data_IF_378645602935
#
_entry.id   IF_378645602935
#
_cell.length_a   1.000
_cell.length_b   1.000
_cell.length_c   1.000
_cell.angle_alpha   90.00
_cell.angle_beta   90.00
_cell.angle_gamma   90.00
#
_symmetry.space_group_name_H-M   'P 1'
#
loop_
_entity.id
_entity.type
_entity.pdbx_description
1 polymer ?
#
# COMPACT_ATOMS: atom_id res chain seq x y z
N UNK A 1 -52.68 -36.32 -69.02
CA UNK A 1 -51.51 -36.48 -69.68
C UNK A 1 -50.63 -35.31 -68.36
N UNK A 2 -49.57 -36.18 -67.95
CA UNK A 2 -48.32 -36.15 -67.51
C UNK A 2 -47.50 -34.29 -66.65
N UNK A 3 -47.12 -34.21 -66.45
CA UNK A 3 -46.48 -34.73 -65.58
C UNK A 3 -45.89 -33.63 -64.27
N UNK A 4 -44.95 -33.99 -63.32
CA UNK A 4 -44.29 -33.74 -62.12
C UNK A 4 -43.77 -33.14 -61.41
N UNK A 5 -44.10 -33.18 -60.33
CA UNK A 5 -42.55 -33.14 -59.38
C UNK A 5 -41.82 -32.22 -59.34
N UNK A 6 -41.58 -31.73 -58.02
CA UNK A 6 -40.41 -31.23 -57.65
C UNK A 6 -40.26 -30.77 -56.06
N UNK A 7 -40.45 -31.60 -55.59
CA UNK A 7 -39.99 -31.37 -53.79
C UNK A 7 -38.36 -30.93 -54.31
N UNK A 8 -38.00 -30.02 -53.51
CA UNK A 8 -36.71 -29.85 -52.62
C UNK A 8 -36.91 -28.87 -50.97
N UNK A 9 -37.20 -29.36 -49.89
CA UNK A 9 -35.85 -29.41 -48.83
C UNK A 9 -35.25 -27.72 -49.00
N UNK A 10 -35.76 -27.27 -48.33
CA UNK A 10 -34.42 -26.32 -47.42
C UNK A 10 -34.57 -27.00 -46.41
N UNK A 11 -33.23 -27.37 -45.94
CA UNK A 11 -33.13 -28.05 -44.24
C UNK A 11 -31.91 -26.95 -44.14
N UNK A 12 -32.16 -26.64 -43.00
CA UNK A 12 -31.06 -26.45 -41.69
C UNK A 12 -29.90 -24.73 -42.19
N UNK A 13 -29.85 -23.73 -41.80
CA UNK A 13 -28.84 -23.22 -41.06
C UNK A 13 -29.65 -22.64 -39.64
N UNK A 14 -29.68 -23.21 -38.49
CA UNK A 14 -29.19 -22.86 -37.23
C UNK A 14 -28.28 -23.56 -36.57
N UNK A 15 -26.93 -23.15 -36.45
CA UNK A 15 -26.36 -23.98 -35.76
C UNK A 15 -24.83 -22.94 -35.75
N UNK A 16 -24.81 -22.28 -35.22
CA UNK A 16 -23.80 -21.35 -35.07
C UNK A 16 -23.62 -20.35 -34.03
N UNK A 17 -24.52 -19.62 -32.96
CA UNK A 17 -23.98 -18.68 -32.07
C UNK A 17 -24.10 -18.47 -30.49
N UNK A 18 -23.72 -19.99 -29.87
CA UNK A 18 -23.58 -20.46 -28.81
C UNK A 18 -22.13 -20.65 -28.79
N UNK A 19 -21.16 -20.64 -28.62
CA UNK A 19 -19.96 -20.56 -28.69
C UNK A 19 -18.81 -19.72 -28.70
N UNK A 20 -19.41 -18.74 -28.39
CA UNK A 20 -18.25 -17.43 -27.87
C UNK A 20 -18.54 -16.76 -26.64
N UNK A 21 -19.63 -16.81 -25.98
CA UNK A 21 -19.76 -16.76 -24.46
C UNK A 21 -18.95 -17.60 -23.14
N UNK A 22 -18.59 -18.60 -23.41
CA UNK A 22 -17.75 -19.10 -22.78
C UNK A 22 -16.05 -19.18 -22.74
N UNK A 23 -15.56 -18.40 -23.40
CA UNK A 23 -14.02 -18.74 -23.54
C UNK A 23 -13.67 -17.18 -22.59
N UNK A 24 -14.65 -16.24 -22.78
CA UNK A 24 -14.27 -15.14 -22.36
C UNK A 24 -14.18 -14.85 -20.89
N UNK A 25 -15.43 -16.11 -20.19
CA UNK A 25 -15.44 -16.01 -18.97
C UNK A 25 -14.54 -16.61 -17.98
N UNK A 26 -14.26 -17.60 -18.95
CA UNK A 26 -13.10 -18.53 -18.24
C UNK A 26 -11.67 -17.78 -18.22
N UNK A 27 -11.08 -16.75 -19.12
CA UNK A 27 -10.41 -16.02 -18.82
C UNK A 27 -10.25 -15.59 -17.84
N UNK A 28 -11.67 -14.63 -18.15
CA UNK A 28 -11.80 -13.42 -16.84
C UNK A 28 -11.51 -13.94 -15.35
N UNK A 29 -12.16 -15.23 -15.13
CA UNK A 29 -11.80 -15.86 -13.91
C UNK A 29 -10.20 -16.69 -13.69
N UNK A 30 -9.45 -17.41 -14.78
CA UNK A 30 -8.85 -17.64 -14.78
C UNK A 30 -7.46 -16.43 -14.57
N UNK A 31 -7.56 -15.40 -14.93
CA UNK A 31 -6.62 -13.38 -14.83
C UNK A 31 -7.36 -13.44 -13.39
N UNK A 32 -8.27 -13.57 -12.93
CA UNK A 32 -8.57 -12.97 -11.17
C UNK A 32 -8.08 -14.10 -10.48
N UNK A 33 -8.29 -15.26 -10.80
CA UNK A 33 -7.42 -16.73 -10.15
C UNK A 33 -5.77 -16.96 -9.95
N UNK A 34 -4.99 -16.16 -10.95
CA UNK A 34 -3.89 -15.95 -11.25
C UNK A 34 -3.30 -15.03 -10.43
N UNK A 35 -3.85 -13.52 -10.57
CA UNK A 35 -3.56 -12.69 -9.87
C UNK A 35 -4.08 -12.45 -8.08
N UNK A 36 -4.52 -13.34 -7.78
CA UNK A 36 -5.64 -14.18 -6.46
C UNK A 36 -3.94 -14.79 -5.61
N UNK A 37 -3.34 -15.77 -6.78
CA UNK A 37 -2.35 -16.75 -6.40
C UNK A 37 -0.90 -16.31 -6.41
N UNK A 38 -0.45 -14.98 -7.31
CA UNK A 38 0.64 -14.15 -7.56
C UNK A 38 0.78 -13.10 -5.68
N UNK A 39 0.33 -12.74 -5.09
CA UNK A 39 0.38 -12.34 -4.00
C UNK A 39 -0.26 -13.24 -2.29
N UNK A 40 0.23 -14.38 -2.50
CA UNK A 40 0.25 -15.15 -1.23
C UNK A 40 1.50 -14.69 -0.46
N UNK A 41 1.66 -13.94 0.43
CA UNK A 41 2.58 -13.63 1.76
C UNK A 41 2.62 -14.81 2.31
N UNK A 42 3.58 -15.87 2.16
CA UNK A 42 3.93 -16.99 3.56
C UNK A 42 3.63 -16.15 4.87
N UNK A 43 2.53 -17.03 5.39
CA UNK A 43 1.85 -16.40 6.94
C UNK A 43 3.34 -16.01 7.62
N UNK A 44 4.16 -17.63 8.01
CA UNK A 44 5.55 -17.43 8.58
C UNK A 44 6.48 -16.68 8.13
N UNK A 45 6.41 -16.18 6.85
CA UNK A 45 7.46 -15.11 6.26
C UNK A 45 6.81 -13.57 7.31
N UNK A 46 5.77 -13.38 7.28
CA UNK A 46 4.52 -12.13 7.27
C UNK A 46 5.21 -12.25 9.19
N UNK A 47 4.95 -13.20 9.88
CA UNK A 47 5.15 -13.06 11.35
C UNK A 47 6.40 -12.58 11.60
N UNK A 48 7.52 -13.46 10.98
CA UNK A 48 8.71 -13.16 11.19
C UNK A 48 9.19 -11.76 10.87
N UNK A 49 8.76 -11.16 9.95
CA UNK A 49 8.70 -9.85 9.72
C UNK A 49 8.06 -9.00 10.43
N UNK A 50 6.91 -9.14 10.78
CA UNK A 50 6.45 -8.20 12.31
C UNK A 50 7.05 -8.68 13.26
N UNK A 51 7.65 -9.82 13.70
CA UNK A 51 8.93 -9.91 15.15
C UNK A 51 9.92 -9.54 15.02
N UNK A 52 10.09 -9.25 13.51
CA UNK A 52 11.35 -8.17 13.41
C UNK A 52 11.21 -6.74 13.97
N UNK A 53 10.26 -6.26 13.16
CA UNK A 53 9.53 -5.18 13.80
C UNK A 53 9.12 -4.73 14.93
N UNK A 54 9.00 -5.76 16.12
CA UNK A 54 8.66 -5.73 17.38
C UNK A 54 9.82 -5.73 18.28
N UNK A 55 11.42 -5.99 17.77
CA UNK A 55 12.44 -6.15 18.09
C UNK A 55 13.46 -4.98 18.28
N UNK A 56 12.67 -3.97 17.08
CA UNK A 56 13.28 -2.56 16.48
C UNK A 56 13.76 -1.99 17.83
N UNK A 57 15.03 -1.45 18.17
CA UNK A 57 15.26 -0.52 19.48
C UNK A 57 14.67 0.70 18.75
N UNK A 58 13.72 1.33 19.84
CA UNK A 58 12.85 2.70 19.76
C UNK A 58 14.23 4.03 20.12
N UNK A 59 13.90 5.24 19.35
CA UNK A 59 15.10 6.27 19.58
C UNK A 59 14.22 7.42 19.51
N UNK A 60 15.11 8.06 20.06
CA UNK A 60 14.33 9.67 20.10
C UNK A 60 14.15 9.85 18.48
N UNK A 61 13.18 11.05 18.30
CA UNK A 61 12.65 11.48 17.26
C UNK A 61 13.47 12.64 16.70
N UNK A 62 13.78 12.69 15.38
CA UNK A 62 14.50 14.30 14.58
C UNK A 62 13.84 15.28 15.62
N UNK A 63 15.28 16.07 16.09
CA UNK A 63 14.97 17.65 16.13
C UNK A 63 14.09 18.83 14.86
N UNK A 64 13.72 19.25 15.82
CA UNK A 64 12.55 20.20 14.82
C UNK A 64 13.73 21.30 13.63
N UNK A 65 14.00 21.45 12.27
CA UNK A 65 15.24 22.04 11.76
C UNK A 65 15.12 23.56 11.81
N UNK A 66 13.80 24.44 12.53
CA UNK A 66 13.65 25.60 12.82
C UNK A 66 14.16 25.99 13.84
N UNK A 67 15.35 25.59 14.57
CA UNK A 67 15.80 26.03 15.86
C UNK A 67 15.03 25.73 17.33
N UNK A 68 13.51 25.83 16.96
CA UNK A 68 12.94 25.75 18.43
C UNK A 68 13.08 24.61 18.87
N UNK A 69 14.14 24.59 19.82
CA UNK A 69 14.55 23.40 20.84
C UNK A 69 13.28 23.50 21.45
N UNK A 70 12.93 22.33 20.92
CA UNK A 70 11.66 21.42 21.87
C UNK A 70 12.47 20.33 22.34
N UNK A 71 12.80 20.46 23.78
CA UNK A 71 13.30 19.61 24.91
C UNK A 71 13.60 18.19 24.13
N UNK A 72 14.51 17.91 24.11
CA UNK A 72 14.69 16.12 23.31
C UNK A 72 13.13 15.41 23.37
N UNK A 73 12.76 14.76 22.58
CA UNK A 73 11.81 14.00 22.55
C UNK A 73 12.09 12.98 23.00
N UNK A 74 11.49 12.19 24.36
CA UNK A 74 11.64 11.33 25.06
C UNK A 74 11.26 9.89 23.99
N UNK A 75 12.29 9.03 23.86
CA UNK A 75 12.10 7.61 22.87
C UNK A 75 10.39 7.24 23.36
N UNK A 76 9.91 6.71 22.25
CA UNK A 76 8.61 5.91 22.25
C UNK A 76 7.22 6.82 22.83
N UNK A 77 7.65 8.16 22.87
CA UNK A 77 6.30 9.39 22.02
C UNK A 77 5.81 9.13 21.05
N UNK A 78 4.23 9.03 21.00
CA UNK A 78 3.47 9.34 19.90
C UNK A 78 3.71 10.34 18.74
N UNK A 79 4.14 9.82 17.58
CA UNK A 79 4.45 10.87 16.80
C UNK A 79 3.45 12.06 16.24
N UNK A 80 3.79 13.12 16.51
CA UNK A 80 3.04 14.31 15.74
C UNK A 80 3.66 14.87 15.07
N UNK A 81 4.77 14.69 14.97
CA UNK A 81 5.66 15.42 14.09
C UNK A 81 5.28 15.11 12.59
N UNK A 82 5.09 16.07 11.39
CA UNK A 82 5.00 16.64 9.95
C UNK A 82 5.95 15.35 9.55
N UNK A 83 5.92 14.45 8.58
CA UNK A 83 6.55 13.33 8.02
C UNK A 83 6.56 12.31 8.87
N UNK A 84 6.32 12.16 9.81
CA UNK A 84 6.70 10.78 10.55
C UNK A 84 5.78 9.78 9.95
N UNK A 85 6.50 8.73 9.66
CA UNK A 85 5.71 7.31 8.76
C UNK A 85 4.80 6.11 10.26
N UNK A 86 3.98 6.14 10.07
CA UNK A 86 3.17 5.12 10.75
C UNK A 86 2.87 3.85 9.99
N UNK A 87 3.07 2.99 10.88
CA UNK A 87 2.45 1.73 10.66
C UNK A 87 2.06 0.68 11.77
N UNK A 88 1.19 -0.17 10.30
CA UNK A 88 0.19 -0.80 11.68
C UNK A 88 0.42 -2.42 11.20
N UNK A 89 0.53 -3.41 12.21
CA UNK A 89 -0.11 -4.74 11.38
C UNK A 89 -1.50 -5.36 11.62
N UNK A 90 -2.10 -4.34 12.01
CA UNK A 90 -3.53 -4.44 12.17
C UNK A 90 -4.27 -4.49 10.61
N UNK A 91 -4.70 -5.75 10.58
CA UNK A 91 -5.86 -6.22 9.19
C UNK A 91 -6.69 -5.02 9.03
N UNK A 92 -6.57 -4.06 8.05
CA UNK A 92 -8.03 -2.93 7.54
C UNK A 92 -8.98 -4.07 6.71
N UNK A 93 -9.76 -3.71 7.79
CA UNK A 93 -11.50 -4.32 6.87
C UNK A 93 -11.64 -5.58 6.02
N UNK A 94 -10.60 -6.43 6.55
CA UNK A 94 -10.75 -8.05 5.49
C UNK A 94 -10.34 -7.86 4.32
N UNK A 95 -9.59 -6.12 3.66
CA UNK A 95 -9.31 -6.09 2.29
C UNK A 95 -7.68 -6.26 2.28
N UNK A 96 -6.63 -6.13 3.11
CA UNK A 96 -5.27 -6.24 3.02
C UNK A 96 -5.17 -6.81 4.40
N UNK A 97 -4.74 -7.99 4.53
CA UNK A 97 -4.52 -9.14 5.72
C UNK A 97 -3.07 -8.54 6.09
N UNK A 98 -2.30 -7.66 5.61
CA UNK A 98 -0.82 -7.20 5.15
C UNK A 98 -0.39 -5.93 6.24
N UNK A 99 -1.15 -5.60 7.01
CA UNK A 99 -1.36 -4.28 7.71
C UNK A 99 -1.37 -3.00 6.70
N UNK A 100 -1.26 -1.71 7.35
CA UNK A 100 -1.51 -0.40 6.89
C UNK A 100 -0.39 0.64 7.06
N UNK A 101 -0.09 1.47 6.13
CA UNK A 101 0.54 2.86 6.34
C UNK A 101 0.06 4.08 6.03
N UNK A 102 0.57 4.98 6.94
CA UNK A 102 0.27 6.35 6.49
C UNK A 102 1.51 7.47 6.58
N UNK A 103 1.40 8.36 6.60
CA UNK A 103 2.45 9.92 6.76
C UNK A 103 1.70 10.78 7.48
N UNK A 104 2.57 11.12 8.70
CA UNK A 104 1.75 12.61 9.52
C UNK A 104 1.82 13.55 8.68
N UNK A 105 0.61 14.02 8.27
CA UNK A 105 0.71 15.73 7.75
C UNK A 105 0.68 16.66 9.25
N UNK A 106 -0.21 16.55 10.27
CA UNK A 106 -0.67 17.37 11.03
C UNK A 106 -0.51 16.65 12.41
N UNK A 107 -0.42 17.28 13.61
CA UNK A 107 -0.03 16.67 14.70
C UNK A 107 -1.81 15.90 15.38
N UNK A 108 -2.91 16.37 14.23
CA UNK A 108 -3.94 15.22 14.27
C UNK A 108 -4.36 14.63 12.87
N UNK A 109 -3.68 14.76 12.17
CA UNK A 109 -4.26 13.82 10.73
C UNK A 109 -3.15 13.49 10.17
N UNK A 110 -3.16 12.54 9.63
CA UNK A 110 -2.59 11.67 8.36
C UNK A 110 -2.81 11.76 6.78
N UNK A 111 -2.09 11.35 6.07
CA UNK A 111 -2.23 10.86 4.66
C UNK A 111 -2.00 9.20 4.59
N UNK A 112 -2.94 8.88 4.04
CA UNK A 112 -3.04 7.48 3.71
C UNK A 112 -4.04 7.27 2.21
N UNK A 113 -3.25 6.29 1.70
CA UNK A 113 -3.87 5.99 0.89
C UNK A 113 -5.37 4.17 1.28
N UNK A 114 -6.39 4.38 1.01
CA UNK A 114 -7.41 3.61 1.20
C UNK A 114 -8.03 2.85 -0.10
N UNK A 115 -8.71 2.30 0.01
CA UNK A 115 -9.73 0.94 -1.11
C UNK A 115 -10.34 2.80 -2.03
N UNK A 116 -11.06 3.87 -1.22
CA UNK A 116 -11.17 4.52 -2.17
C UNK A 116 -10.42 5.62 -2.55
N UNK A 117 -8.90 5.50 -2.25
CA UNK A 117 -7.95 6.59 -2.86
C UNK A 117 -7.20 7.33 -1.86
N UNK A 118 -6.28 8.13 -2.28
CA UNK A 118 -5.70 8.90 -1.09
C UNK A 118 -6.46 9.58 -0.42
N UNK A 119 -6.15 9.71 0.53
CA UNK A 119 -7.15 10.58 1.90
C UNK A 119 -6.33 11.24 3.29
N UNK A 120 -6.72 12.09 3.60
CA UNK A 120 -6.33 12.39 5.45
C UNK A 120 -7.48 11.58 6.44
N UNK A 121 -6.63 11.01 6.73
CA UNK A 121 -7.09 10.31 8.12
C UNK A 121 -6.56 10.99 9.39
N UNK A 122 -7.58 10.17 10.43
CA UNK A 122 -7.30 10.93 11.92
C UNK A 122 -5.11 10.57 12.24
N UNK A 123 -5.03 11.45 12.89
CA UNK A 123 -3.48 10.83 13.47
C UNK A 123 -3.80 10.23 15.17
N UNK A 124 -4.51 9.10 15.64
CA UNK A 124 -5.05 8.58 16.65
C UNK A 124 -4.48 7.18 16.59
N UNK A 125 -3.59 6.76 16.41
CA UNK A 125 -3.05 4.95 15.88
C UNK A 125 -3.08 4.72 17.25
N UNK A 126 -2.33 5.60 18.15
CA UNK A 126 -2.23 5.01 19.37
C UNK A 126 -3.35 4.46 20.47
N UNK A 127 -4.47 5.05 19.90
CA UNK A 127 -5.57 4.53 20.63
C UNK A 127 -6.52 3.65 20.15
N UNK A 128 -6.65 3.89 18.85
CA UNK A 128 -7.34 3.15 17.51
C UNK A 128 -6.71 2.03 16.72
N UNK A 129 -5.65 1.71 17.33
CA UNK A 129 -4.95 0.60 16.28
C UNK A 129 -4.77 -0.55 17.75
N UNK A 130 -4.41 -1.91 17.53
CA UNK A 130 -3.79 -2.72 17.84
C UNK A 130 -2.22 -2.98 18.01
N UNK A 131 -2.02 -2.00 17.18
CA UNK A 131 -0.53 -2.28 16.84
C UNK A 131 -0.08 -1.10 16.07
N UNK A 132 1.38 -0.64 16.37
CA UNK A 132 1.51 0.73 15.50
C UNK A 132 2.66 1.51 15.87
N UNK A 133 3.57 1.65 14.95
CA UNK A 133 4.81 1.84 15.12
C UNK A 133 5.06 3.32 14.32
N UNK A 134 5.94 4.07 14.92
CA UNK A 134 6.60 4.97 13.73
C UNK A 134 8.07 5.37 13.83
N UNK A 135 8.09 5.50 12.41
CA UNK A 135 9.36 5.43 11.91
C UNK A 135 10.02 6.82 11.00
N UNK A 136 11.05 7.04 11.39
CA UNK A 136 11.44 8.14 9.95
C UNK A 136 12.76 7.53 9.84
N UNK A 137 13.14 8.47 9.23
CA UNK A 137 14.59 8.10 7.57
C UNK A 137 15.90 8.62 8.24
N UNK A 138 16.76 7.83 8.13
CA UNK A 138 17.94 8.08 8.72
C UNK A 138 18.83 9.70 7.38
N UNK A 139 18.41 9.12 6.45
CA UNK A 139 18.84 10.23 5.03
C UNK A 139 18.55 11.23 4.80
N UNK A 140 17.57 11.92 5.24
CA UNK A 140 16.48 12.72 5.69
C UNK A 140 16.43 13.76 7.13
N UNK A 141 16.55 15.33 6.85
CA UNK A 141 15.88 16.30 7.65
C UNK A 141 14.26 15.95 8.28
N UNK A 142 14.33 16.67 9.44
CA UNK A 142 12.80 16.54 9.64
C UNK A 142 12.40 17.41 8.99
N UNK A 143 12.38 18.65 8.25
CA UNK A 143 12.09 19.34 6.98
C UNK A 143 12.13 18.72 5.63
N UNK A 144 13.37 17.93 5.46
CA UNK A 144 12.89 16.87 4.14
C UNK A 144 11.87 15.74 4.40
N UNK A 145 11.52 15.33 5.97
CA UNK A 145 10.46 14.33 6.04
C UNK A 145 9.12 15.30 5.78
N UNK A 146 8.85 16.75 6.13
CA UNK A 146 7.96 17.45 5.96
C UNK A 146 7.32 17.75 4.75
N UNK A 147 8.36 17.83 3.94
CA UNK A 147 8.50 17.75 2.06
C UNK A 147 8.17 16.28 1.67
N UNK A 148 8.18 15.30 2.28
CA UNK A 148 7.27 13.87 1.62
C UNK A 148 6.24 14.01 2.32
N UNK A 149 5.67 14.46 3.10
CA UNK A 149 4.38 14.38 3.83
C UNK A 149 3.70 15.34 3.01
N UNK A 150 4.11 16.67 2.21
CA UNK A 150 3.66 17.73 1.43
C UNK A 150 3.40 16.86 -0.08
N UNK A 151 4.54 16.45 -0.31
CA UNK A 151 4.40 15.25 -1.68
C UNK A 151 3.11 14.10 -1.39
N UNK A 152 2.81 13.56 -0.47
CA UNK A 152 1.81 12.50 -0.33
C UNK A 152 0.46 13.82 -0.21
N UNK A 153 0.10 14.29 0.54
CA UNK A 153 -0.96 15.49 0.38
C UNK A 153 -1.28 15.61 -0.75
N UNK A 154 -0.39 16.27 -2.05
CA UNK A 154 -0.52 16.72 -2.97
C UNK A 154 -1.31 15.42 -4.06
N UNK A 155 -1.21 14.47 -3.58
CA UNK A 155 -1.48 13.02 -4.10
C UNK A 155 -3.33 13.12 -3.80
N UNK A 156 -3.49 13.66 -2.52
CA UNK A 156 -5.03 13.51 -2.41
C UNK A 156 -6.28 13.11 -3.78
N UNK A 157 -6.76 12.28 -4.03
CA UNK A 157 -8.22 11.87 -4.91
C UNK A 157 -7.60 10.37 -6.08
N UNK A 158 -6.21 10.74 -5.79
CA UNK A 158 -5.93 9.82 -6.40
C UNK A 158 -6.59 8.17 -6.16
N UNK A 159 -7.06 7.39 -7.06
CA UNK A 159 -7.52 6.14 -6.58
C UNK A 159 -6.05 5.24 -6.20
N UNK A 160 -6.74 4.21 -5.45
CA UNK A 160 -6.09 3.02 -4.88
C UNK A 160 -5.79 2.44 -6.10
N UNK A 161 -4.23 1.62 -5.82
CA UNK A 161 -3.38 0.98 -6.67
C UNK A 161 -3.88 -0.72 -6.12
N UNK A 162 -4.70 -1.33 -7.19
CA UNK A 162 -4.99 -2.79 -6.69
C UNK A 162 -3.63 -3.66 -7.29
N UNK A 163 -2.74 -3.44 -8.26
CA UNK A 163 -1.56 -3.73 -9.10
C UNK A 163 -0.40 -3.94 -8.35
N UNK A 164 -0.37 -4.22 -7.11
CA UNK A 164 0.74 -3.98 -6.16
C UNK A 164 2.31 -4.40 -6.42
N UNK A 165 2.44 -5.16 -7.56
CA UNK A 165 3.86 -5.31 -8.00
C UNK A 165 4.21 -4.19 -8.81
N UNK A 166 3.19 -2.98 -8.93
CA UNK A 166 3.35 -2.31 -10.04
C UNK A 166 3.54 -0.45 -8.96
N UNK A 167 4.81 -0.43 -8.49
CA UNK A 167 4.92 0.29 -6.71
C UNK A 167 5.47 1.73 -7.97
N UNK A 168 6.20 1.92 -9.03
CA UNK A 168 6.05 2.57 -10.25
C UNK A 168 5.47 3.56 -10.91
N UNK A 169 4.23 2.85 -10.29
CA UNK A 169 2.76 4.30 -11.62
C UNK A 169 2.64 5.07 -10.06
N UNK A 170 2.43 6.92 -10.65
CA UNK A 170 2.01 7.60 -9.70
C UNK A 170 0.81 8.18 -9.99
N UNK A 171 -0.37 7.37 -10.88
CA UNK A 171 -1.74 7.75 -10.73
C UNK A 171 -2.24 7.30 -10.16
N UNK A 172 -1.78 6.41 -8.82
CA UNK A 172 -2.59 5.33 -8.64
C UNK A 172 -1.73 5.44 -6.76
N UNK A 173 -2.62 4.74 -5.75
CA UNK A 173 -1.36 4.19 -4.87
C UNK A 173 -1.95 3.14 -3.61
N UNK A 174 -1.24 2.30 -3.24
CA UNK A 174 -1.67 1.69 -2.03
C UNK A 174 -0.71 2.43 -0.89
N UNK A 175 -1.17 1.99 0.37
CA UNK A 175 -0.84 2.63 1.33
C UNK A 175 1.00 3.04 1.73
N UNK A 176 1.41 1.82 1.67
CA UNK A 176 2.95 1.49 1.61
C UNK A 176 3.75 2.85 0.47
N UNK A 177 3.18 1.96 -0.71
CA UNK A 177 3.56 2.24 -2.17
C UNK A 177 3.51 4.59 -1.78
N UNK A 178 2.09 4.74 -1.46
CA UNK A 178 2.54 6.32 -0.90
C UNK A 178 3.52 7.08 -0.61
N UNK A 179 4.06 6.00 0.78
CA UNK A 179 4.99 6.95 1.58
C UNK A 179 6.55 6.46 0.87
N UNK A 180 6.60 5.22 0.07
CA UNK A 180 7.96 4.82 -0.54
C UNK A 180 7.69 5.51 -1.43
N UNK A 181 6.72 6.36 -2.19
CA UNK A 181 6.97 7.07 -3.96
C UNK A 181 7.41 8.37 -3.53
N UNK A 182 6.86 8.62 -2.44
CA UNK A 182 7.59 10.06 -1.92
C UNK A 182 8.65 10.59 -1.33
N UNK A 183 9.58 9.45 -0.51
CA UNK A 183 11.22 9.25 -0.11
C UNK A 183 11.81 9.04 -1.67
N UNK A 184 11.33 7.88 -2.52
CA UNK A 184 12.14 7.61 -3.74
C UNK A 184 12.14 8.96 -4.84
N UNK A 185 10.79 9.52 -5.04
CA UNK A 185 11.04 10.38 -6.10
C UNK A 185 12.10 11.88 -5.22
N UNK A 186 11.46 12.12 -4.43
CA UNK A 186 12.23 13.27 -3.53
C UNK A 186 13.57 13.29 -2.82
N UNK A 187 13.84 12.17 -2.74
CA UNK A 187 15.54 12.06 -2.06
C UNK A 187 16.28 10.84 -2.69
N UNK A 188 15.53 10.27 -3.55
CA UNK A 188 16.06 8.69 -4.43
C UNK A 188 16.22 7.98 -3.11
N UNK A 189 15.52 7.83 -1.81
CA UNK A 189 16.15 6.88 -0.96
C UNK A 189 15.03 6.01 -1.31
N UNK A 190 15.50 4.37 -1.11
CA UNK A 190 14.85 3.31 -1.12
C UNK A 190 14.21 2.33 -0.31
N UNK A 191 12.85 2.82 0.22
CA UNK A 191 12.44 2.46 1.52
C UNK A 191 12.27 0.61 1.13
N UNK A 192 12.01 0.05 -0.10
CA UNK A 192 11.71 -1.45 -0.37
C UNK A 192 12.98 -2.00 0.18
N UNK A 193 12.72 -3.34 0.45
CA UNK A 193 13.72 -4.25 0.97
C UNK A 193 13.50 -5.32 0.15
N UNK A 194 13.03 -5.44 -1.22
CA UNK A 194 13.09 -6.89 -2.00
C UNK A 194 12.20 -8.02 -1.23
N UNK A 195 11.98 -7.69 -0.25
CA UNK A 195 11.37 -9.28 0.88
C UNK A 195 10.23 -9.67 0.17
N UNK A 196 9.46 -8.96 -0.33
CA UNK A 196 7.88 -9.02 -0.51
C UNK A 196 7.80 -8.75 -2.44
N UNK A 197 9.02 -9.63 -2.85
CA UNK A 197 9.19 -9.51 -4.39
C UNK A 197 9.08 -7.73 -5.06
N UNK A 198 8.10 -7.53 -5.90
CA UNK A 198 8.39 -5.93 -6.28
C UNK A 198 7.32 -4.91 -5.21
N UNK A 199 6.28 -5.69 -4.74
CA UNK A 199 5.47 -5.10 -3.91
C UNK A 199 6.30 -4.13 -2.75
N UNK A 200 6.10 -3.04 -1.96
CA UNK A 200 6.63 -2.32 -0.91
C UNK A 200 5.34 -2.65 0.33
N UNK A 201 5.74 -3.59 0.99
CA UNK A 201 5.09 -4.50 2.30
C UNK A 201 4.93 -3.45 3.14
N UNK A 202 4.06 -3.20 4.14
CA UNK A 202 3.74 -1.96 4.98
C UNK A 202 4.80 -1.98 6.38
N UNK A 203 5.20 -3.21 6.56
CA UNK A 203 6.60 -3.67 7.40
C UNK A 203 7.50 -3.11 7.11
N UNK A 204 8.24 -3.40 5.64
CA UNK A 204 9.91 -3.12 5.14
C UNK A 204 9.53 -1.69 5.30
N UNK A 205 8.60 -1.22 5.52
CA UNK A 205 8.92 0.73 5.83
C UNK A 205 9.19 0.58 7.55
N UNK A 206 9.04 -0.29 8.15
CA UNK A 206 9.80 -0.73 9.65
C UNK A 206 11.25 -1.03 9.62
N UNK A 207 11.12 -2.06 8.76
CA UNK A 207 12.30 -3.11 8.75
C UNK A 207 13.74 -3.06 8.07
N UNK A 208 13.34 -1.96 6.75
CA UNK A 208 14.44 -1.21 6.09
C UNK A 208 15.71 -0.63 7.11
N UNK A 209 16.78 -0.73 6.54
CA UNK A 209 17.87 -0.17 7.26
C UNK A 209 18.02 1.54 6.65
N UNK A 210 17.02 1.92 5.96
CA UNK A 210 16.79 3.44 5.52
C UNK A 210 15.96 4.31 6.86
N UNK A 211 15.31 3.19 7.22
CA UNK A 211 14.40 3.88 8.64
C UNK A 211 15.02 3.45 10.32
N UNK A 212 14.59 3.87 11.53
CA UNK A 212 14.82 3.16 12.64
C UNK A 212 13.62 4.18 13.22
N UNK A 213 12.96 3.46 14.48
CA UNK A 213 11.98 3.18 15.36
C UNK A 213 11.79 4.58 16.04
N UNK A 214 11.02 5.13 16.12
CA UNK A 214 11.13 6.46 17.26
C UNK A 214 9.47 6.12 18.19
N UNK A 215 8.98 5.38 17.99
CA UNK A 215 7.67 5.02 18.69
C UNK A 215 6.90 3.38 18.44
N UNK A 216 6.57 2.30 19.04
CA UNK A 216 5.88 1.37 19.02
C UNK A 216 4.88 1.35 19.98
N UNK A 217 3.86 0.43 19.71
CA UNK A 217 2.37 0.02 20.65
C UNK A 217 2.61 -1.49 20.49
#
# INVERSE_FOLDING_TARGET
MRKRSCSKVILTLVLGFSLIWSSTVFAAENEQVTAKQVFRFDEQELEQGWALARSQKVYADKPLSNGVVRGKTDPNTYPTRRGVILVTADKYKDLIPLGHAAIVWTSTTVVESLTGGVVTGRNDWQTTRDTCYGVTTHGTTSAQDSQAASWCYNQIGKPYNFNYPDKWTRSRFYCSQLVYAAYKDLFNIDLDTTAYLSAVHPMELVNTSKTYTIYTK
#
